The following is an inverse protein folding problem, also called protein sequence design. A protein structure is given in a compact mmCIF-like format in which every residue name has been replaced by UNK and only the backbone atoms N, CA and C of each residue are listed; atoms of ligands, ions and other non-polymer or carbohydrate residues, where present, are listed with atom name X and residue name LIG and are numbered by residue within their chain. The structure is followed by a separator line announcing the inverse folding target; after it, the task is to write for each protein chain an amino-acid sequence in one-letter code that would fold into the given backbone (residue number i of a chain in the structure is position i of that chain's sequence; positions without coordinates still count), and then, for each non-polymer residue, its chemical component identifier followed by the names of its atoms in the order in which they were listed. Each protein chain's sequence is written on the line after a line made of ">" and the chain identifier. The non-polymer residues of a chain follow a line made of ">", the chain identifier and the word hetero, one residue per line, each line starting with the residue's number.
data_IF_311915236447
#
_entry.id   IF_311915236447
#
_cell.length_a   1.000
_cell.length_b   1.000
_cell.length_c   1.000
_cell.angle_alpha   90.00
_cell.angle_beta   90.00
_cell.angle_gamma   90.00
#
_symmetry.space_group_name_H-M   'P 1'
#
loop_
_entity.id
_entity.type
_entity.pdbx_description
1 polymer ?
#
# COMPACT_ATOMS: atom_id res chain seq x y z
N UNK A 1 0.75 -33.29 -29.40
CA UNK A 1 1.48 -31.69 -29.45
C UNK A 1 0.28 -30.49 -29.42
N UNK A 2 -1.19 -31.26 -30.77
CA UNK A 2 -1.85 -30.08 -30.38
C UNK A 2 -2.50 -29.74 -29.07
N UNK A 3 -2.60 -30.38 -28.08
CA UNK A 3 -3.27 -30.48 -26.86
C UNK A 3 -2.18 -29.56 -26.07
N UNK A 4 -1.10 -29.75 -26.06
CA UNK A 4 -0.17 -29.45 -25.13
C UNK A 4 0.34 -27.95 -25.05
N UNK A 5 0.21 -26.96 -25.87
CA UNK A 5 0.03 -25.64 -26.51
C UNK A 5 -1.33 -24.94 -25.45
N UNK A 6 -2.27 -25.64 -25.58
CA UNK A 6 -3.57 -24.93 -24.82
C UNK A 6 -3.21 -25.53 -23.19
N UNK A 7 -2.75 -26.13 -22.94
CA UNK A 7 -2.42 -26.29 -21.84
C UNK A 7 -0.93 -25.56 -21.18
N UNK A 8 -0.48 -25.49 -21.63
CA UNK A 8 0.29 -24.57 -21.51
C UNK A 8 0.02 -23.08 -21.27
N UNK A 9 -0.31 -22.55 -22.29
CA UNK A 9 -0.93 -21.20 -22.30
C UNK A 9 -2.04 -21.00 -21.37
N UNK A 10 -3.13 -22.25 -21.14
CA UNK A 10 -3.95 -22.11 -19.59
C UNK A 10 -2.85 -22.02 -18.24
N UNK A 11 -1.92 -22.83 -18.55
CA UNK A 11 -0.93 -23.19 -17.17
C UNK A 11 -0.70 -21.37 -16.94
N UNK A 12 0.11 -20.80 -17.64
CA UNK A 12 0.77 -19.66 -18.28
C UNK A 12 -0.23 -18.45 -17.47
N UNK A 13 -1.09 -18.47 -18.08
CA UNK A 13 -2.48 -17.38 -17.80
C UNK A 13 -2.89 -17.55 -16.59
N UNK A 14 -3.02 -18.68 -16.02
CA UNK A 14 -3.35 -19.10 -14.35
C UNK A 14 -2.38 -18.33 -13.37
N UNK A 15 -0.71 -18.82 -13.62
CA UNK A 15 0.11 -18.38 -13.34
C UNK A 15 0.26 -16.76 -12.81
N UNK A 16 0.18 -16.39 -14.12
CA UNK A 16 -0.04 -14.83 -14.23
C UNK A 16 -1.30 -14.18 -13.29
N UNK A 17 -2.23 -14.79 -13.45
CA UNK A 17 -3.29 -14.40 -12.18
C UNK A 17 -2.91 -14.26 -11.12
N UNK A 18 -2.45 -15.82 -10.79
CA UNK A 18 -2.01 -15.59 -9.42
C UNK A 18 -0.40 -14.91 -8.80
N UNK A 19 0.22 -14.63 -9.56
CA UNK A 19 1.10 -13.54 -9.38
C UNK A 19 0.67 -12.33 -9.43
N UNK A 20 -0.24 -11.74 -10.27
CA UNK A 20 -0.92 -10.48 -9.70
C UNK A 20 -1.55 -10.11 -8.70
N UNK A 21 -2.47 -11.40 -8.36
CA UNK A 21 -2.93 -11.36 -6.64
C UNK A 21 -2.27 -11.44 -5.71
N UNK A 22 -0.98 -12.34 -5.83
CA UNK A 22 0.30 -11.90 -4.97
C UNK A 22 0.58 -10.38 -4.80
N UNK A 23 1.01 -10.22 -6.15
CA UNK A 23 1.82 -8.95 -5.94
C UNK A 23 0.87 -7.43 -5.58
N UNK A 24 -0.26 -7.67 -5.82
CA UNK A 24 -1.51 -6.51 -5.59
C UNK A 24 -1.06 -6.21 -3.66
N UNK A 25 -0.84 -7.26 -3.66
CA UNK A 25 -0.57 -6.87 -1.60
C UNK A 25 0.78 -7.11 -1.33
N UNK A 26 1.96 -6.86 -1.87
CA UNK A 26 2.99 -7.07 -1.76
C UNK A 26 3.81 -5.60 -1.12
N UNK A 27 3.29 -4.59 -0.58
CA UNK A 27 4.07 -3.42 -0.40
C UNK A 27 5.07 -3.52 0.38
N UNK A 28 5.91 -2.80 -0.24
CA UNK A 28 7.59 -2.41 0.32
C UNK A 28 7.64 -1.29 1.15
N UNK A 29 8.82 -1.23 2.02
CA UNK A 29 9.19 -0.44 2.62
C UNK A 29 10.84 0.03 1.55
N UNK A 30 10.86 1.19 1.60
CA UNK A 30 11.57 1.63 0.83
C UNK A 30 12.37 2.85 2.00
N UNK A 31 14.01 3.18 1.85
CA UNK A 31 14.56 4.10 2.77
C UNK A 31 15.58 4.84 1.82
N UNK A 32 14.93 6.26 1.41
CA UNK A 32 15.87 6.74 0.17
C UNK A 32 15.90 8.06 1.12
N UNK A 33 17.25 8.86 0.76
CA UNK A 33 18.23 10.17 1.36
C UNK A 33 17.40 10.68 0.38
N UNK A 34 16.62 12.23 0.80
CA UNK A 34 16.00 13.16 -0.37
C UNK A 34 16.73 14.25 0.35
N UNK A 35 17.71 15.27 -0.18
CA UNK A 35 17.79 16.21 0.24
C UNK A 35 17.04 17.32 -0.14
N UNK A 36 16.89 18.06 1.11
CA UNK A 36 16.28 19.26 1.04
C UNK A 36 17.07 20.78 0.85
N UNK A 37 17.39 21.43 0.13
CA UNK A 37 18.36 22.54 -0.23
C UNK A 37 18.00 23.39 0.53
N UNK A 38 16.43 23.69 0.85
CA UNK A 38 15.72 24.62 1.57
C UNK A 38 15.39 24.43 2.72
N UNK A 39 15.45 23.27 3.32
CA UNK A 39 14.38 23.29 4.79
C UNK A 39 14.87 24.12 5.64
N UNK A 40 13.76 24.99 6.16
CA UNK A 40 14.03 26.19 7.50
C UNK A 40 14.75 24.95 8.70
N UNK A 41 15.69 25.91 9.09
CA UNK A 41 16.61 25.51 10.81
C UNK A 41 15.73 24.61 11.68
N UNK A 42 14.40 25.15 12.14
CA UNK A 42 13.51 24.78 12.91
C UNK A 42 12.57 23.53 12.55
N UNK A 43 13.01 22.88 11.21
CA UNK A 43 12.24 22.03 10.74
C UNK A 43 13.00 20.80 10.72
N UNK A 44 14.40 20.82 10.97
CA UNK A 44 15.46 19.85 10.77
C UNK A 44 15.13 18.68 11.82
N UNK A 45 15.23 17.94 11.67
CA UNK A 45 15.06 16.39 12.62
C UNK A 45 13.62 16.40 13.03
N UNK A 46 12.49 17.29 12.06
CA UNK A 46 11.03 16.77 12.04
C UNK A 46 11.13 15.66 11.27
N UNK A 47 10.29 14.78 12.38
CA UNK A 47 9.57 12.99 11.63
C UNK A 47 8.31 13.57 10.77
N UNK A 48 7.92 13.09 10.00
CA UNK A 48 6.35 13.48 9.57
C UNK A 48 6.28 11.84 8.77
N UNK A 49 4.91 11.47 9.36
CA UNK A 49 4.61 10.16 8.39
C UNK A 49 3.65 10.64 7.56
N UNK A 50 3.42 10.06 6.21
CA UNK A 50 2.06 11.00 4.90
C UNK A 50 1.94 9.52 4.93
N UNK A 51 0.35 9.49 4.82
CA UNK A 51 -0.76 8.48 4.59
C UNK A 51 -1.38 8.74 3.38
N UNK A 52 -1.44 8.14 2.04
CA UNK A 52 -2.80 8.42 1.18
C UNK A 52 -2.82 7.19 0.20
N UNK A 53 -4.10 6.90 -0.55
CA UNK A 53 -4.21 6.62 -1.24
C UNK A 53 -4.49 4.83 -1.12
N UNK A 54 -5.16 4.86 -0.03
CA UNK A 54 -5.15 3.23 0.18
C UNK A 54 -6.61 2.98 -0.62
N UNK A 55 -7.64 3.68 -1.60
CA UNK A 55 -8.11 3.32 -1.68
C UNK A 55 -8.90 1.76 -1.54
N UNK A 56 -9.47 2.06 -0.67
CA UNK A 56 -10.25 0.45 0.45
C UNK A 56 -11.55 0.06 -0.62
N UNK A 57 -12.33 -0.70 -0.64
CA UNK A 57 -13.18 -1.47 -1.17
C UNK A 57 -12.95 -2.06 -2.27
N UNK A 58 -11.94 -2.17 -3.27
CA UNK A 58 -11.37 -3.11 -4.09
C UNK A 58 -11.31 -4.43 -3.81
N UNK A 59 -11.78 -5.47 -4.73
CA UNK A 59 -11.43 -6.44 -4.55
C UNK A 59 -9.91 -7.00 -4.94
N UNK A 60 -9.17 -6.64 -3.08
CA UNK A 60 -7.87 -6.85 -3.93
C UNK A 60 -7.17 -7.02 -2.21
N UNK A 61 -5.87 -6.96 -1.88
CA UNK A 61 -4.88 -6.87 -1.00
C UNK A 61 -4.46 -6.24 -0.52
N UNK A 62 -5.18 -4.91 -0.92
CA UNK A 62 -4.52 -3.73 -0.24
C UNK A 62 -5.34 -3.58 1.26
N UNK A 63 -6.20 -4.58 1.62
CA UNK A 63 -6.51 -3.72 3.57
C UNK A 63 -4.59 -4.91 4.18
N UNK A 64 -4.33 -5.80 3.68
CA UNK A 64 -3.07 -6.26 4.16
C UNK A 64 -1.61 -4.93 4.04
N UNK A 65 -1.74 -4.38 3.46
CA UNK A 65 -1.03 -2.82 2.55
C UNK A 65 -1.37 -1.77 3.62
N UNK A 66 -2.51 -1.67 3.73
CA UNK A 66 -2.87 -0.59 4.80
C UNK A 66 -2.26 -0.98 6.23
N UNK A 67 -2.98 -2.27 6.78
CA UNK A 67 -2.25 -2.72 8.11
C UNK A 67 -0.93 -2.17 8.39
N UNK A 68 -0.19 -3.03 7.09
CA UNK A 68 1.38 -2.68 6.95
C UNK A 68 1.94 -1.10 6.79
N UNK A 69 1.26 -0.26 6.10
CA UNK A 69 1.65 0.82 6.69
C UNK A 69 1.35 1.21 7.79
N UNK A 70 0.68 1.30 8.66
CA UNK A 70 -0.21 1.94 10.29
C UNK A 70 0.70 1.13 10.91
N UNK A 71 1.26 -0.07 10.61
CA UNK A 71 2.20 -0.67 11.83
C UNK A 71 3.27 -0.16 11.27
N UNK A 72 4.28 0.41 10.45
CA UNK A 72 5.57 0.82 9.62
C UNK A 72 5.53 2.10 10.56
N UNK A 73 4.24 2.68 10.24
CA UNK A 73 4.09 4.20 11.00
C UNK A 73 4.82 4.30 12.39
N UNK A 74 3.44 3.30 12.98
CA UNK A 74 3.76 3.24 14.86
C UNK A 74 4.73 3.21 14.86
N UNK A 75 5.76 2.38 14.23
CA UNK A 75 6.80 1.76 14.57
C UNK A 75 8.33 3.04 14.21
N UNK A 76 8.03 4.02 13.31
CA UNK A 76 8.62 5.14 13.44
C UNK A 76 8.86 6.34 14.33
N UNK A 77 7.66 6.58 15.03
CA UNK A 77 7.36 7.52 16.34
C UNK A 77 7.46 8.63 15.32
N UNK A 78 6.77 9.12 14.67
CA UNK A 78 6.75 10.59 13.88
C UNK A 78 5.88 11.56 14.70
N UNK A 79 6.37 12.65 14.75
CA UNK A 79 6.55 13.75 15.48
C UNK A 79 4.60 14.24 14.74
N UNK A 80 4.30 14.00 13.60
CA UNK A 80 3.09 14.27 13.01
C UNK A 80 2.65 13.37 11.83
N UNK A 81 1.29 12.67 12.11
CA UNK A 81 0.61 11.91 11.09
C UNK A 81 -0.29 12.94 10.40
N UNK A 82 0.09 12.94 8.65
CA UNK A 82 -0.85 13.40 7.83
C UNK A 82 -1.53 12.48 7.01
N UNK A 83 -2.58 12.70 6.48
CA UNK A 83 -3.21 11.45 6.24
C UNK A 83 -4.06 12.69 5.14
N UNK A 84 -3.68 12.73 3.60
CA UNK A 84 -4.20 13.35 2.35
C UNK A 84 -5.55 13.42 2.17
N UNK A 85 -6.07 11.93 1.70
CA UNK A 85 -6.86 11.66 1.14
C UNK A 85 -6.83 10.51 0.48
N UNK A 86 -7.80 10.23 -0.18
CA UNK A 86 -7.80 9.11 -1.39
C UNK A 86 -7.56 7.58 -0.64
N UNK A 87 -8.80 7.10 1.17
CA UNK A 87 -8.77 6.74 1.31
C UNK A 87 -10.08 5.23 0.93
N UNK A 88 -10.63 5.83 0.31
CA UNK A 88 -11.80 4.98 -0.03
C UNK A 88 -12.12 5.45 -1.66
N UNK A 89 -12.62 3.81 -2.62
CA UNK A 89 -12.97 3.55 -3.82
C UNK A 89 -14.30 2.93 -3.77
N UNK A 90 -14.34 2.18 -2.98
CA UNK A 90 -16.23 1.72 -2.88
C UNK A 90 -16.62 1.77 -1.68
N UNK A 91 -17.62 2.05 -1.38
CA UNK A 91 -18.26 2.15 -0.03
C UNK A 91 -18.39 0.63 0.85
N UNK A 92 -18.05 -0.52 0.16
CA UNK A 92 -17.58 -2.00 0.92
C UNK A 92 -16.26 -1.87 2.05
N UNK A 93 -15.58 -0.51 1.38
CA UNK A 93 -13.80 -0.53 2.18
C UNK A 93 -14.42 0.45 3.76
N UNK A 94 -15.51 1.21 3.87
CA UNK A 94 -15.91 2.04 4.98
C UNK A 94 -15.84 0.92 6.06
N UNK A 95 -15.72 -0.18 6.70
CA UNK A 95 -16.20 -0.95 7.88
C UNK A 95 -15.07 -0.56 8.41
N UNK A 96 -13.47 -1.21 7.16
CA UNK A 96 -12.47 -0.76 8.28
C UNK A 96 -12.01 0.01 7.71
N UNK A 97 -12.30 1.30 7.27
CA UNK A 97 -10.98 2.22 7.65
C UNK A 97 -11.85 3.06 9.07
N UNK A 98 -13.27 2.85 9.18
CA UNK A 98 -13.59 3.11 10.71
C UNK A 98 -12.88 2.51 11.82
N UNK A 99 -12.58 1.23 11.71
CA UNK A 99 -12.15 0.44 12.39
C UNK A 99 -10.68 1.16 12.43
N UNK A 100 -9.72 1.54 11.23
CA UNK A 100 -8.78 1.75 11.79
C UNK A 100 -8.30 3.23 12.01
N UNK A 101 -9.42 3.96 12.33
CA UNK A 101 -9.66 5.35 12.74
C UNK A 101 -9.60 5.47 13.90
N UNK A 102 -10.34 4.54 14.96
CA UNK A 102 -10.37 4.12 16.30
C UNK A 102 -9.09 4.17 16.75
#
# INVERSE_FOLDING_TARGET
>A
MRTAIPIAAGAAAAGALAWGHFEAGWVRLEELECPLERLPRELAGVRIAHLSDFHLGFPSRGEQAVLRAVDWVAARRPDLVLVSGDLLSRSRGEPLLRELLR
#
